data_IF_811428554901
#
_entry.id   IF_811428554901
#
_cell.length_a   1.000
_cell.length_b   1.000
_cell.length_c   1.000
_cell.angle_alpha   90.00
_cell.angle_beta   90.00
_cell.angle_gamma   90.00
#
_symmetry.space_group_name_H-M   'P 1'
#
loop_
_entity.id
_entity.type
_entity.pdbx_description
1 polymer ?
#
# COMPACT_ATOMS: atom_id res chain seq x y z
N UNK A 1 -2.38 1.58 12.36
CA UNK A 1 -2.99 0.26 12.41
C UNK A 1 -2.30 -0.85 11.74
N UNK A 2 -1.61 -0.91 11.03
CA UNK A 2 -0.97 -1.85 10.22
C UNK A 2 0.33 -2.54 11.23
N UNK A 3 1.06 -1.50 11.14
CA UNK A 3 1.81 -1.27 12.09
C UNK A 3 2.15 -2.22 13.65
N UNK A 4 1.06 -1.91 14.24
CA UNK A 4 0.67 -2.39 15.29
C UNK A 4 0.14 -4.01 15.09
N UNK A 5 -0.31 -4.36 13.89
CA UNK A 5 -0.68 -6.00 14.06
C UNK A 5 0.92 -6.73 13.50
N UNK A 6 1.47 -5.95 12.93
CA UNK A 6 2.97 -6.65 12.59
C UNK A 6 3.94 -5.83 13.79
N UNK A 7 3.88 -5.42 14.53
CA UNK A 7 4.78 -5.52 15.69
C UNK A 7 4.13 -7.06 16.62
N UNK A 8 2.57 -6.87 16.80
CA UNK A 8 2.02 -7.71 17.62
C UNK A 8 2.40 -9.23 17.14
N UNK A 9 2.04 -9.58 15.72
CA UNK A 9 2.54 -10.76 15.30
C UNK A 9 3.74 -11.14 15.39
N UNK A 10 5.06 -10.09 15.02
CA UNK A 10 6.51 -10.14 15.66
C UNK A 10 6.96 -10.37 17.00
N UNK A 11 5.84 -9.80 18.27
CA UNK A 11 6.03 -10.14 19.49
C UNK A 11 5.80 -11.28 20.02
N UNK A 12 4.24 -12.03 19.41
CA UNK A 12 3.69 -13.42 19.47
C UNK A 12 4.91 -14.24 19.25
N UNK A 13 5.16 -14.12 17.90
CA UNK A 13 6.30 -15.41 17.25
C UNK A 13 7.37 -14.88 18.12
N UNK A 14 8.03 -14.09 18.60
CA UNK A 14 9.01 -14.26 19.62
C UNK A 14 8.59 -14.77 21.16
N UNK A 15 7.55 -14.51 21.49
CA UNK A 15 7.08 -14.92 22.72
C UNK A 15 6.73 -16.87 22.54
N UNK A 16 6.36 -17.55 21.16
CA UNK A 16 6.15 -18.75 20.92
C UNK A 16 8.00 -19.48 20.82
N UNK A 17 8.95 -18.54 20.32
CA UNK A 17 10.34 -18.97 20.29
C UNK A 17 10.67 -18.86 21.53
N UNK A 18 10.61 -18.24 22.03
CA UNK A 18 11.25 -17.51 23.28
C UNK A 18 10.73 -19.09 24.64
N UNK A 19 9.55 -19.02 24.35
CA UNK A 19 8.86 -20.15 25.24
C UNK A 19 8.74 -21.68 24.88
N UNK A 20 8.46 -22.19 23.75
CA UNK A 20 8.42 -23.29 23.27
C UNK A 20 9.82 -23.82 22.14
N UNK A 21 10.36 -22.71 21.30
CA UNK A 21 11.51 -23.25 20.77
C UNK A 21 10.59 -23.45 19.03
N UNK A 22 11.15 -23.64 18.16
CA UNK A 22 10.83 -23.47 16.56
C UNK A 22 10.23 -24.59 16.41
N UNK A 23 10.41 -25.55 16.61
CA UNK A 23 9.94 -26.91 17.02
C UNK A 23 8.45 -27.22 17.05
N UNK A 24 7.45 -25.57 17.76
CA UNK A 24 6.47 -25.72 17.50
C UNK A 24 5.89 -25.53 16.33
N UNK A 25 6.34 -24.80 15.11
CA UNK A 25 6.05 -24.34 13.87
C UNK A 25 6.61 -25.51 13.08
N UNK A 26 7.32 -26.45 13.07
CA UNK A 26 8.26 -27.35 11.98
C UNK A 26 6.66 -29.01 12.70
N UNK A 27 6.61 -28.94 13.59
CA UNK A 27 5.79 -30.20 14.08
C UNK A 27 4.98 -30.00 15.09
N UNK A 28 3.62 -28.93 15.08
CA UNK A 28 2.72 -28.50 15.66
C UNK A 28 1.89 -29.49 16.85
N UNK A 29 1.12 -30.56 15.76
CA UNK A 29 0.57 -31.66 17.00
C UNK A 29 2.01 -32.63 17.77
N UNK A 30 2.42 -33.18 17.18
CA UNK A 30 3.52 -33.57 18.36
C UNK A 30 4.10 -32.81 19.05
N UNK A 31 4.11 -31.29 18.68
CA UNK A 31 5.00 -30.92 20.17
C UNK A 31 3.73 -30.58 21.20
N UNK A 32 2.32 -30.23 20.52
CA UNK A 32 1.22 -30.19 21.65
C UNK A 32 0.87 -32.39 22.35
N UNK A 33 1.24 -32.53 21.59
CA UNK A 33 1.33 -33.98 22.92
C UNK A 33 2.34 -34.30 24.08
N UNK A 34 3.64 -33.84 23.46
CA UNK A 34 4.84 -33.82 25.07
C UNK A 34 4.72 -32.73 25.33
N UNK A 35 4.15 -32.01 25.23
CA UNK A 35 3.88 -30.22 26.49
C UNK A 35 3.09 -30.92 27.67
N UNK A 36 3.25 -30.32 28.31
CA UNK A 36 2.62 -30.37 29.69
C UNK A 36 0.95 -29.46 29.63
N UNK A 37 -0.45 -29.84 30.53
CA UNK A 37 -1.39 -29.69 30.22
C UNK A 37 -1.48 -28.37 30.35
N UNK A 38 -0.53 -27.28 30.80
CA UNK A 38 -0.82 -25.89 31.56
C UNK A 38 -0.29 -25.57 30.60
N UNK A 39 1.11 -25.78 29.87
CA UNK A 39 1.84 -25.12 28.90
C UNK A 39 1.35 -25.16 27.33
N UNK A 40 0.46 -26.64 26.88
CA UNK A 40 -0.33 -26.78 26.26
C UNK A 40 -1.33 -25.96 25.83
N UNK A 41 -2.12 -25.60 26.96
CA UNK A 41 -3.33 -24.41 26.66
C UNK A 41 -2.78 -23.28 26.51
N UNK A 42 -1.75 -22.20 26.84
CA UNK A 42 -0.59 -21.41 26.61
C UNK A 42 -0.49 -20.94 25.12
N UNK A 43 0.37 -22.39 25.02
CA UNK A 43 0.73 -22.64 23.17
C UNK A 43 -0.87 -22.54 22.09
N UNK A 44 -1.79 -23.27 22.38
CA UNK A 44 -3.04 -22.69 22.11
C UNK A 44 -3.47 -21.86 22.07
N UNK A 45 -3.33 -21.10 22.67
CA UNK A 45 -3.79 -19.15 22.63
C UNK A 45 -2.62 -18.70 22.66
N UNK A 46 -1.67 -18.51 22.48
CA UNK A 46 -0.96 -18.22 21.68
C UNK A 46 -0.68 -18.23 19.93
N UNK A 47 -0.76 -19.52 19.80
CA UNK A 47 -1.18 -19.65 18.26
C UNK A 47 -2.51 -19.39 17.59
N UNK A 48 -3.67 -19.35 18.46
CA UNK A 48 -4.93 -17.91 18.21
C UNK A 48 -4.69 -17.57 17.97
N UNK A 49 -4.36 -16.36 19.01
CA UNK A 49 -4.42 -14.83 18.75
C UNK A 49 -2.55 -14.80 17.29
N UNK A 50 -1.86 -15.41 17.39
CA UNK A 50 -1.14 -14.95 16.29
C UNK A 50 -2.04 -15.49 15.00
N UNK A 51 -2.74 -16.23 15.00
CA UNK A 51 -3.97 -16.61 13.53
C UNK A 51 -5.03 -15.23 13.32
N UNK A 52 -5.25 -15.06 14.39
CA UNK A 52 -6.13 -13.76 14.28
C UNK A 52 -5.45 -12.44 14.05
N UNK A 53 -4.07 -12.39 15.03
CA UNK A 53 -3.64 -11.14 13.98
C UNK A 53 -3.49 -11.11 12.65
N UNK A 54 -3.22 -11.95 12.10
CA UNK A 54 -2.41 -12.54 10.49
C UNK A 54 -3.98 -12.15 10.19
N UNK A 55 -4.63 -12.86 10.30
CA UNK A 55 -6.30 -12.37 10.12
C UNK A 55 -6.15 -11.34 9.92
N UNK A 56 -6.15 -10.53 10.51
CA UNK A 56 -6.37 -8.90 10.71
C UNK A 56 -5.72 -8.38 9.67
N UNK A 57 -4.10 -8.67 9.74
CA UNK A 57 -3.36 -7.82 8.55
C UNK A 57 -3.31 -8.07 7.51
N UNK A 58 -3.78 -9.44 7.12
CA UNK A 58 -4.02 -9.46 5.57
C UNK A 58 -5.14 -8.68 5.12
N UNK A 59 -6.54 -8.59 6.03
CA UNK A 59 -7.56 -8.07 5.28
C UNK A 59 -6.94 -6.54 5.47
N UNK A 60 -6.40 -6.07 6.42
CA UNK A 60 -6.39 -4.37 6.35
C UNK A 60 -5.00 -4.57 4.55
N UNK A 61 -4.08 -5.64 4.82
CA UNK A 61 -3.68 -5.29 3.21
C UNK A 61 -4.26 -5.73 2.01
N UNK A 62 -5.18 -6.60 1.80
CA UNK A 62 -6.36 -6.71 1.06
C UNK A 62 -7.38 -5.08 0.62
N UNK A 63 -7.35 -4.64 1.50
CA UNK A 63 -7.93 -3.35 1.79
C UNK A 63 -7.15 -2.20 0.91
N UNK A 64 -5.86 -2.49 1.60
CA UNK A 64 -5.13 -1.67 1.01
C UNK A 64 -4.53 -1.74 -0.32
N UNK A 65 -4.84 -2.48 -0.72
CA UNK A 65 -4.25 -3.08 -2.49
C UNK A 65 -5.71 -2.42 -3.03
N UNK A 66 -6.66 -2.89 -2.43
CA UNK A 66 -8.33 -2.56 -3.22
C UNK A 66 -8.37 -1.29 -3.21
N UNK A 67 -7.86 -0.25 -2.43
CA UNK A 67 -8.00 1.09 -2.23
C UNK A 67 -6.73 1.39 -3.44
N UNK A 68 -5.60 0.98 -4.06
CA UNK A 68 -4.55 1.23 -4.22
C UNK A 68 -5.19 1.26 -5.72
N UNK A 69 -5.85 0.04 -6.19
CA UNK A 69 -6.84 -0.42 -7.14
C UNK A 69 -7.35 0.78 -7.94
N UNK A 70 -8.38 1.24 -7.09
CA UNK A 70 -9.39 1.85 -7.12
C UNK A 70 -9.42 3.63 -7.74
N UNK A 71 -7.82 4.09 -6.84
CA UNK A 71 -7.06 5.04 -7.11
C UNK A 71 -6.03 5.07 -7.78
N UNK A 72 -5.65 4.21 -8.69
CA UNK A 72 -4.83 4.15 -9.63
C UNK A 72 -5.91 4.60 -10.83
N UNK A 73 -4.93 5.96 -10.80
CA UNK A 73 -5.67 6.58 -12.19
C UNK A 73 -5.30 5.69 -13.97
N UNK A 74 -5.94 5.20 -14.26
CA UNK A 74 -5.92 3.99 -15.69
C UNK A 74 -4.53 5.20 -16.88
N UNK A 75 -5.18 6.15 -16.73
CA UNK A 75 -4.72 6.90 -17.59
C UNK A 75 -4.16 8.10 -16.75
N UNK A 76 -2.56 8.69 -17.23
CA UNK A 76 -1.94 10.09 -16.51
C UNK A 76 -3.14 11.28 -16.73
N UNK A 77 -3.26 12.12 -16.58
CA UNK A 77 -3.94 13.33 -16.11
C UNK A 77 -3.69 14.17 -17.50
N UNK A 78 -3.80 14.29 -18.46
CA UNK A 78 -3.37 15.01 -19.24
C UNK A 78 -4.54 16.38 -19.65
N UNK A 79 -3.75 17.57 -19.74
CA UNK A 79 -5.34 18.62 -20.38
C UNK A 79 -4.77 18.81 -21.95
N UNK A 80 -5.76 18.15 -23.12
CA UNK A 80 -6.05 18.79 -24.50
C UNK A 80 -6.33 20.22 -24.73
N UNK A 81 -6.02 21.56 -25.17
CA UNK A 81 -6.42 22.34 -25.89
C UNK A 81 -6.20 21.83 -27.09
N UNK A 82 -7.59 21.96 -27.84
CA UNK A 82 -7.96 21.44 -28.97
C UNK A 82 -7.85 22.73 -30.26
N UNK A 83 -7.80 24.34 -29.87
CA UNK A 83 -8.19 25.29 -30.78
C UNK A 83 -7.48 26.16 -30.10
N UNK A 84 -7.69 27.53 -29.55
CA UNK A 84 -6.52 28.29 -28.88
C UNK A 84 -6.52 28.18 -27.33
N UNK A 85 -5.20 28.31 -26.99
CA UNK A 85 -5.22 28.78 -25.49
C UNK A 85 -4.45 30.33 -25.47
N UNK A 86 -5.31 31.53 -24.93
CA UNK A 86 -4.04 32.62 -24.72
C UNK A 86 -3.81 32.44 -23.16
N UNK A 87 -2.22 33.52 -23.68
CA UNK A 87 -1.36 33.69 -22.40
C UNK A 87 -1.91 34.29 -21.30
N UNK A 88 -1.83 33.83 -20.52
CA UNK A 88 -1.86 34.10 -18.97
C UNK A 88 -3.26 32.91 -18.42
N UNK A 89 -3.86 32.00 -19.29
CA UNK A 89 -4.00 30.68 -18.77
C UNK A 89 -3.29 30.12 -17.53
N UNK A 90 -4.05 29.32 -16.71
CA UNK A 90 -3.29 28.65 -16.17
C UNK A 90 -4.08 27.12 -16.19
N UNK A 91 -2.49 26.39 -16.69
CA UNK A 91 -2.98 24.57 -16.30
C UNK A 91 -2.65 24.33 -15.65
N UNK A 92 -3.79 23.37 -14.41
CA UNK A 92 -3.52 22.99 -13.32
C UNK A 92 -3.19 21.09 -13.27
N UNK A 93 -2.32 20.79 -13.50
CA UNK A 93 -2.51 19.07 -13.27
C UNK A 93 -1.97 18.60 -12.13
N UNK A 94 -2.73 17.69 -11.44
CA UNK A 94 -2.48 17.25 -9.41
C UNK A 94 -2.13 18.48 -8.74
N UNK A 95 -0.60 18.74 -8.98
CA UNK A 95 -0.03 19.40 -8.03
C UNK A 95 0.28 21.07 -9.05
N UNK A 96 0.95 20.79 -10.11
CA UNK A 96 1.69 21.40 -10.88
C UNK A 96 1.03 21.79 -11.18
N UNK A 97 1.44 23.18 -11.69
CA UNK A 97 0.60 24.82 -12.03
C UNK A 97 1.71 25.18 -13.24
N UNK A 98 1.06 25.49 -14.27
CA UNK A 98 1.70 26.06 -15.42
C UNK A 98 0.44 27.37 -16.37
N UNK A 99 1.61 28.33 -16.11
CA UNK A 99 0.86 29.50 -16.99
C UNK A 99 1.61 29.48 -18.19
N UNK A 100 0.42 30.18 -18.74
CA UNK A 100 1.07 30.18 -20.52
C UNK A 100 1.27 31.57 -20.71
N UNK A 101 2.20 31.79 -21.34
CA UNK A 101 2.76 32.25 -21.69
C UNK A 101 2.76 33.00 -23.46
N UNK A 102 2.47 32.46 -24.14
CA UNK A 102 2.08 31.98 -25.81
C UNK A 102 1.32 31.88 -25.86
N UNK A 103 0.88 32.44 -26.75
CA UNK A 103 -0.33 31.36 -27.98
C UNK A 103 -0.14 29.95 -28.19
N UNK A 104 -0.84 29.20 -27.38
CA UNK A 104 -0.91 27.70 -28.18
C UNK A 104 -1.93 27.05 -28.65
N UNK A 105 -2.01 26.53 -29.29
CA UNK A 105 -2.68 25.76 -30.41
C UNK A 105 -2.48 24.49 -30.14
N UNK A 106 -3.31 23.23 -30.53
CA UNK A 106 -3.55 22.07 -30.41
C UNK A 106 -2.06 21.47 -30.06
N UNK A 107 -2.90 21.30 -28.25
CA UNK A 107 -1.45 21.63 -27.52
C UNK A 107 -1.93 20.14 -26.24
N UNK A 108 -1.02 19.45 -25.99
CA UNK A 108 -1.26 18.32 -25.15
C UNK A 108 -0.66 18.94 -23.89
N UNK A 109 -1.10 18.74 -22.44
CA UNK A 109 -0.21 19.14 -21.47
C UNK A 109 -0.52 17.83 -20.83
N UNK A 110 0.68 17.17 -19.68
CA UNK A 110 0.99 16.56 -19.21
C UNK A 110 2.04 16.75 -17.96
N UNK A 111 1.67 16.04 -16.78
CA UNK A 111 2.71 15.65 -15.60
C UNK A 111 3.74 15.14 -16.18
N UNK A 112 5.45 15.98 -15.84
CA UNK A 112 6.08 14.65 -16.42
C UNK A 112 6.87 14.45 -14.90
N UNK A 113 6.93 12.86 -15.01
CA UNK A 113 6.87 12.19 -13.53
C UNK A 113 8.12 12.32 -13.18
N UNK A 114 9.27 12.62 -13.55
CA UNK A 114 10.25 12.86 -13.00
C UNK A 114 10.84 14.28 -12.40
N UNK A 115 10.58 15.44 -13.40
CA UNK A 115 10.93 16.59 -13.02
C UNK A 115 9.30 17.50 -12.26
N UNK A 116 8.54 16.64 -12.23
CA UNK A 116 6.97 17.18 -11.36
C UNK A 116 6.80 18.32 -12.05
N UNK A 117 7.11 18.29 -13.75
CA UNK A 117 6.58 20.03 -14.12
C UNK A 117 5.64 19.33 -15.25
N UNK A 118 4.99 20.57 -15.45
CA UNK A 118 4.04 20.31 -16.49
C UNK A 118 3.97 20.59 -17.68
N UNK A 119 4.76 19.69 -18.68
CA UNK A 119 5.11 19.62 -19.90
C UNK A 119 4.08 19.83 -21.04
N UNK A 120 4.76 20.47 -22.00
CA UNK A 120 3.38 20.09 -23.45
C UNK A 120 4.04 19.46 -24.79
N UNK A 121 3.27 19.00 -25.48
CA UNK A 121 3.42 18.63 -26.50
C UNK A 121 2.09 18.95 -27.42
N UNK A 122 2.74 19.24 -28.88
CA UNK A 122 1.75 19.18 -30.28
C UNK A 122 0.52 17.73 -29.96
N UNK A 123 -0.78 18.42 -29.32
CA UNK A 123 -1.33 17.00 -30.02
C UNK A 123 -1.59 17.20 -31.50
N UNK A 124 -1.51 15.79 -32.26
CA UNK A 124 -1.93 15.49 -33.75
C UNK A 124 -3.34 15.08 -33.46
#
# INVERSE_FOLDING_TARGET
QMEKYKTNVEEILKKIKNSFGEGVFENPKEFLNILPPVKKKNCLLLLKELSDNNKQLKLLLDQRDEIEKKYKLEKEPSISITDIAYPGVIITIKRSKLQIDKVMQNTKFYEDNETKRVVFTSAV
#
